data_IF_170983614263
#
_entry.id   IF_170983614263
#
_cell.length_a   1.000
_cell.length_b   1.000
_cell.length_c   1.000
_cell.angle_alpha   90.00
_cell.angle_beta   90.00
_cell.angle_gamma   90.00
#
_symmetry.space_group_name_H-M   'P 1'
#
loop_
_entity.id
_entity.type
_entity.pdbx_description
1 polymer ?
#
# COMPACT_ATOMS: atom_id res chain seq x y z
N UNK A 1 -31.64 -38.13 -15.19
CA UNK A 1 -31.09 -37.55 -14.05
C UNK A 1 -29.94 -36.98 -13.51
N UNK A 2 -30.34 -35.59 -13.24
CA UNK A 2 -29.86 -34.69 -12.93
C UNK A 2 -28.69 -34.72 -11.72
N UNK A 3 -27.30 -34.41 -12.10
CA UNK A 3 -26.72 -34.00 -10.66
C UNK A 3 -25.78 -32.79 -11.03
N UNK A 4 -26.15 -31.72 -10.79
CA UNK A 4 -25.41 -30.44 -10.92
C UNK A 4 -24.65 -30.52 -9.26
N UNK A 5 -23.26 -30.46 -9.56
CA UNK A 5 -22.65 -30.13 -8.33
C UNK A 5 -22.36 -28.85 -8.35
N UNK A 6 -23.02 -27.77 -7.58
CA UNK A 6 -22.44 -26.44 -7.50
C UNK A 6 -21.55 -26.14 -6.13
N UNK A 7 -20.25 -26.11 -6.74
CA UNK A 7 -19.04 -25.74 -5.86
C UNK A 7 -19.79 -24.03 -4.92
N UNK A 8 -19.21 -24.23 -3.69
CA UNK A 8 -19.81 -23.15 -3.20
C UNK A 8 -18.53 -22.10 -3.72
N UNK A 9 -19.03 -20.73 -4.09
CA UNK A 9 -17.78 -19.70 -4.39
C UNK A 9 -17.45 -19.29 -3.13
N UNK A 10 -15.99 -19.56 -2.57
CA UNK A 10 -15.57 -18.91 -1.56
C UNK A 10 -15.55 -17.57 -2.07
N UNK A 11 -16.32 -16.54 -1.48
CA UNK A 11 -16.45 -15.22 -1.43
C UNK A 11 -14.85 -14.96 -0.32
N UNK A 12 -14.06 -15.06 -0.92
CA UNK A 12 -12.63 -14.47 -0.03
C UNK A 12 -13.19 -12.75 0.11
N UNK A 13 -13.76 -12.40 0.71
CA UNK A 13 -13.85 -11.39 1.66
C UNK A 13 -12.47 -10.36 1.42
N UNK A 14 -11.69 -10.14 0.51
CA UNK A 14 -10.39 -9.16 0.56
C UNK A 14 -10.58 -8.25 1.80
N UNK A 15 -9.97 -8.87 2.85
CA UNK A 15 -9.67 -7.48 3.52
C UNK A 15 -10.21 -6.33 2.92
N UNK A 16 -10.79 -5.08 3.30
CA UNK A 16 -11.26 -3.72 2.86
C UNK A 16 -9.53 -2.88 3.23
N UNK A 17 -9.60 -2.39 1.97
CA UNK A 17 -8.25 -1.51 1.60
C UNK A 17 -8.84 -0.66 2.79
N UNK A 18 -7.35 0.95 2.85
CA UNK A 18 -7.57 1.81 3.82
C UNK A 18 -8.64 2.96 3.21
N UNK A 19 -8.91 2.85 2.20
CA UNK A 19 -10.05 3.72 1.55
C UNK A 19 -11.96 3.17 1.61
N UNK A 20 -11.64 2.09 1.98
CA UNK A 20 -12.91 1.14 1.89
C UNK A 20 -13.48 1.23 3.87
N UNK A 21 -12.35 1.32 4.60
CA UNK A 21 -12.63 1.91 5.88
C UNK A 21 -12.57 3.08 6.31
N UNK A 22 -12.57 4.02 5.95
CA UNK A 22 -12.46 5.54 5.27
C UNK A 22 -14.25 5.81 4.97
N UNK A 23 -14.42 5.37 4.29
CA UNK A 23 -15.73 5.49 3.59
C UNK A 23 -17.06 4.87 4.94
N UNK A 24 -16.54 3.72 5.73
CA UNK A 24 -17.28 3.29 6.47
C UNK A 24 -17.73 4.15 7.57
N UNK A 25 -16.45 4.75 7.98
CA UNK A 25 -16.45 5.77 8.99
C UNK A 25 -16.92 6.64 8.95
N UNK A 26 -16.95 7.13 8.06
CA UNK A 26 -17.74 8.40 7.20
C UNK A 26 -19.67 8.63 6.98
N UNK A 27 -19.57 6.88 6.89
CA UNK A 27 -21.24 6.16 6.67
C UNK A 27 -21.53 5.72 8.05
N UNK A 28 -21.02 5.62 9.29
CA UNK A 28 -20.95 5.14 10.73
C UNK A 28 -21.61 6.61 11.14
N UNK A 29 -20.28 7.89 10.99
CA UNK A 29 -20.65 8.94 11.38
C UNK A 29 -22.09 10.08 11.38
N UNK A 30 -21.71 9.44 9.91
CA UNK A 30 -23.78 10.39 8.88
C UNK A 30 -24.49 9.99 9.78
N UNK A 31 -24.55 8.48 9.78
CA UNK A 31 -25.69 7.64 10.52
C UNK A 31 -25.95 8.36 11.98
N UNK A 32 -25.08 8.14 12.79
CA UNK A 32 -25.22 8.31 14.33
C UNK A 32 -25.53 9.81 14.24
N UNK A 33 -24.92 10.91 13.42
CA UNK A 33 -25.47 12.33 13.65
C UNK A 33 -26.85 12.09 13.18
N UNK A 34 -27.38 11.69 12.52
CA UNK A 34 -28.99 11.85 12.17
C UNK A 34 -29.71 10.49 12.80
N UNK A 35 -28.89 9.98 13.79
CA UNK A 35 -29.76 9.21 14.87
C UNK A 35 -30.36 9.73 16.11
N UNK A 36 -31.48 9.21 16.36
CA UNK A 36 -31.77 9.78 17.90
C UNK A 36 -31.19 9.07 18.96
N UNK A 37 -29.57 9.07 18.83
CA UNK A 37 -28.54 8.90 20.05
C UNK A 37 -28.93 10.19 21.11
N UNK A 38 -29.07 9.91 22.48
CA UNK A 38 -28.30 10.47 23.62
C UNK A 38 -26.98 11.25 23.40
N UNK A 39 -26.80 12.42 23.66
CA UNK A 39 -25.78 12.70 23.45
C UNK A 39 -24.47 12.03 24.32
N UNK A 40 -24.09 11.84 25.32
CA UNK A 40 -23.50 10.71 26.19
C UNK A 40 -23.03 9.68 24.69
N UNK A 41 -23.93 9.03 24.22
CA UNK A 41 -23.86 8.15 23.26
C UNK A 41 -22.99 8.11 21.62
N UNK A 42 -23.60 9.71 21.44
CA UNK A 42 -23.18 9.88 20.19
C UNK A 42 -21.67 10.34 20.65
N UNK A 43 -21.12 11.09 21.53
CA UNK A 43 -20.01 11.14 22.09
C UNK A 43 -19.19 9.97 22.04
N UNK A 44 -19.34 9.20 22.86
CA UNK A 44 -18.21 7.77 23.13
C UNK A 44 -18.49 7.20 21.24
N UNK A 45 -19.36 7.33 20.65
CA UNK A 45 -19.39 6.76 19.18
C UNK A 45 -18.38 7.77 18.16
N UNK A 46 -18.53 9.17 18.34
CA UNK A 46 -17.31 10.06 17.71
C UNK A 46 -15.81 9.64 18.18
N UNK A 47 -15.37 9.57 19.89
CA UNK A 47 -14.19 9.14 20.31
C UNK A 47 -13.97 7.92 19.24
N UNK A 48 -14.62 6.98 19.72
CA UNK A 48 -14.13 5.48 19.14
C UNK A 48 -13.95 5.59 17.25
N UNK A 49 -14.51 6.26 17.19
CA UNK A 49 -14.28 6.78 15.30
C UNK A 49 -12.92 6.97 15.00
N UNK A 50 -12.78 8.49 16.43
CA UNK A 50 -11.64 9.06 15.80
C UNK A 50 -10.68 8.14 16.28
N UNK A 51 -10.57 7.60 17.53
CA UNK A 51 -9.48 6.51 17.58
C UNK A 51 -9.00 5.61 16.49
N UNK A 52 -10.21 4.71 15.67
CA UNK A 52 -10.15 4.14 14.41
C UNK A 52 -9.68 5.01 13.35
N UNK A 53 -9.78 5.92 12.83
CA UNK A 53 -8.92 6.93 12.21
C UNK A 53 -7.37 7.06 12.30
N UNK A 54 -7.46 7.31 13.61
CA UNK A 54 -6.11 7.49 14.16
C UNK A 54 -4.75 5.64 13.81
N UNK A 55 -6.07 4.68 14.10
CA UNK A 55 -4.99 3.44 13.96
C UNK A 55 -4.96 3.23 12.33
N UNK A 56 -5.88 3.50 11.52
CA UNK A 56 -6.24 3.12 10.06
C UNK A 56 -5.19 4.19 9.54
N UNK A 57 -4.54 5.57 10.08
CA UNK A 57 -3.52 6.44 9.55
C UNK A 57 -2.56 5.66 9.57
N UNK A 58 -2.27 5.16 11.25
CA UNK A 58 -0.70 4.83 11.74
C UNK A 58 -0.78 3.08 10.72
N UNK A 59 -1.61 2.14 10.77
CA UNK A 59 -1.70 1.10 9.76
C UNK A 59 -0.72 1.57 8.20
N UNK A 60 -1.94 1.99 7.55
CA UNK A 60 -1.34 2.86 6.39
C UNK A 60 -0.06 3.03 6.37
N UNK A 61 0.96 4.39 7.55
CA UNK A 61 2.17 4.58 7.09
C UNK A 61 2.90 3.62 7.23
N UNK A 62 2.98 2.31 8.14
CA UNK A 62 3.45 1.67 8.03
C UNK A 62 3.65 0.09 7.43
N UNK A 63 2.07 0.27 7.05
CA UNK A 63 2.26 -0.27 4.90
C UNK A 63 3.45 0.42 3.77
N UNK A 64 2.72 1.61 3.45
CA UNK A 64 3.76 2.18 2.89
C UNK A 64 5.34 2.29 3.04
N UNK A 65 5.86 2.53 4.56
CA UNK A 65 7.45 2.46 5.13
C UNK A 65 7.89 0.86 5.11
N UNK A 66 6.71 0.33 4.89
CA UNK A 66 7.14 -1.26 4.48
C UNK A 66 7.50 -1.77 2.55
N UNK A 67 6.58 -1.00 2.04
CA UNK A 67 6.58 -0.89 0.57
C UNK A 67 8.05 -0.58 0.39
N UNK A 68 8.38 0.60 0.60
CA UNK A 68 9.47 1.57 0.09
C UNK A 68 10.93 0.86 0.69
N UNK A 69 10.85 -0.19 1.93
CA UNK A 69 11.90 -0.73 1.82
C UNK A 69 11.90 -1.84 1.21
N UNK A 70 11.00 -2.29 0.42
CA UNK A 70 11.04 -3.01 -0.51
C UNK A 70 11.90 -2.36 -1.59
N UNK A 71 11.30 -1.25 -2.28
CA UNK A 71 12.28 -0.61 -3.29
C UNK A 71 13.65 -0.90 -3.38
N UNK A 72 13.47 -0.66 -1.94
CA UNK A 72 14.79 -0.30 -1.54
C UNK A 72 15.64 -2.24 -2.10
N UNK A 73 14.79 -2.92 -1.45
CA UNK A 73 16.05 -4.18 -2.03
C UNK A 73 15.92 -4.70 -3.22
N UNK A 74 14.86 -4.31 -3.73
CA UNK A 74 15.00 -4.31 -5.46
C UNK A 74 15.75 -3.50 -6.30
N UNK A 75 16.48 -1.92 -5.53
CA UNK A 75 17.93 -1.41 -6.16
C UNK A 75 18.95 -2.35 -5.82
N UNK A 76 19.16 -2.76 -4.49
CA UNK A 76 20.14 -3.50 -3.99
C UNK A 76 20.62 -4.70 -5.19
N UNK A 77 19.50 -5.24 -5.34
CA UNK A 77 19.85 -6.53 -6.09
C UNK A 77 20.24 -6.26 -7.36
N UNK A 78 19.30 -5.28 -8.10
CA UNK A 78 19.90 -4.85 -9.12
C UNK A 78 21.00 -4.44 -9.52
N UNK A 79 21.52 -3.42 -8.35
CA UNK A 79 22.83 -2.92 -8.24
C UNK A 79 24.27 -4.14 -8.42
N UNK A 80 23.59 -5.35 -7.39
CA UNK A 80 24.21 -6.53 -7.31
C UNK A 80 24.83 -6.96 -8.60
N UNK A 81 23.66 -7.21 -9.14
CA UNK A 81 23.48 -7.52 -10.50
C UNK A 81 24.40 -7.16 -11.32
N UNK A 82 24.13 -5.65 -11.69
CA UNK A 82 24.98 -4.83 -12.24
C UNK A 82 26.40 -5.04 -12.48
N UNK A 83 27.16 -5.34 -11.01
CA UNK A 83 28.52 -5.69 -11.13
C UNK A 83 28.92 -6.59 -11.87
N UNK A 84 28.17 -7.14 -12.61
CA UNK A 84 28.69 -8.28 -13.62
C UNK A 84 28.57 -7.50 -15.08
N UNK A 85 28.32 -6.21 -15.38
CA UNK A 85 28.15 -5.42 -16.08
C UNK A 85 29.76 -4.86 -16.30
N UNK A 86 31.31 -5.52 -15.98
CA UNK A 86 32.85 -4.92 -15.88
C UNK A 86 33.22 -3.90 -16.50
N UNK A 87 34.27 -3.26 -15.98
CA UNK A 87 35.28 -2.09 -16.99
C UNK A 87 36.00 -2.74 -18.08
N UNK A 88 35.42 -3.66 -18.79
CA UNK A 88 36.00 -4.50 -19.90
C UNK A 88 35.49 -4.01 -21.17
N UNK A 89 36.44 -3.46 -21.86
CA UNK A 89 35.80 -2.61 -23.15
C UNK A 89 35.42 -3.64 -24.18
N UNK A 90 34.83 -4.47 -23.81
CA UNK A 90 35.05 -5.68 -24.69
C UNK A 90 33.56 -6.61 -24.55
N UNK A 91 32.68 -5.86 -24.25
CA UNK A 91 31.00 -5.88 -24.01
C UNK A 91 30.41 -6.60 -25.02
N UNK A 92 29.75 -7.28 -24.96
CA UNK A 92 28.34 -7.87 -25.98
C UNK A 92 27.03 -7.05 -25.74
N UNK A 93 26.85 -7.19 -27.52
CA UNK A 93 25.10 -5.98 -27.55
C UNK A 93 24.37 -6.25 -26.30
N UNK A 94 23.96 -7.56 -26.19
CA UNK A 94 23.12 -8.62 -24.77
C UNK A 94 23.40 -8.27 -23.82
N UNK A 95 24.55 -7.88 -23.54
CA UNK A 95 25.29 -7.39 -21.99
C UNK A 95 24.97 -6.01 -22.08
N UNK A 96 25.25 -4.91 -23.05
CA UNK A 96 24.55 -3.76 -23.17
C UNK A 96 23.24 -3.55 -22.97
N UNK A 97 22.44 -4.33 -23.68
CA UNK A 97 20.94 -4.04 -23.38
C UNK A 97 20.49 -4.87 -22.11
N UNK A 98 20.64 -5.42 -21.55
CA UNK A 98 20.23 -6.11 -20.22
C UNK A 98 20.41 -5.40 -19.32
N UNK A 99 22.11 -4.30 -19.47
CA UNK A 99 22.53 -3.48 -17.97
C UNK A 99 21.41 -2.10 -18.27
N UNK A 100 21.61 -1.70 -19.58
CA UNK A 100 20.35 -1.02 -19.78
C UNK A 100 18.70 -1.30 -19.25
N UNK A 101 18.23 -1.68 -19.46
CA UNK A 101 16.98 -2.63 -18.77
C UNK A 101 17.07 -2.79 -16.99
N UNK A 102 18.14 -3.04 -16.55
CA UNK A 102 18.46 -2.58 -15.10
C UNK A 102 18.33 -1.07 -14.48
N UNK A 103 18.85 -0.29 -15.08
CA UNK A 103 18.96 0.98 -14.78
C UNK A 103 17.92 1.44 -15.09
N UNK A 104 16.80 1.11 -15.89
CA UNK A 104 15.74 1.65 -16.24
C UNK A 104 14.65 1.11 -14.95
N UNK A 105 15.16 -0.41 -14.20
CA UNK A 105 13.97 -1.03 -13.44
C UNK A 105 14.49 -0.29 -12.14
N UNK A 106 15.75 0.27 -11.63
CA UNK A 106 16.99 0.81 -10.97
C UNK A 106 15.66 2.10 -10.69
N UNK A 107 15.62 3.02 -11.96
CA UNK A 107 15.19 4.17 -11.84
C UNK A 107 13.73 4.02 -11.66
N UNK A 108 12.93 3.14 -12.01
CA UNK A 108 11.47 3.02 -11.43
C UNK A 108 11.25 2.54 -10.06
N UNK A 109 11.94 1.89 -9.09
CA UNK A 109 11.83 1.15 -8.05
C UNK A 109 12.56 2.03 -7.09
N UNK A 110 13.11 3.53 -7.99
CA UNK A 110 13.62 4.60 -6.75
C UNK A 110 12.51 5.93 -7.10
N UNK A 111 11.67 6.04 -8.27
CA UNK A 111 10.68 6.69 -8.12
C UNK A 111 9.25 6.14 -7.27
N UNK A 112 9.37 4.59 -7.07
CA UNK A 112 8.28 4.20 -6.33
C UNK A 112 8.59 4.39 -4.76
N UNK A 113 9.63 4.27 -4.26
CA UNK A 113 10.21 4.40 -2.75
C UNK A 113 9.89 5.92 -2.88
N UNK A 114 10.44 6.85 -3.40
CA UNK A 114 10.29 8.12 -3.40
C UNK A 114 8.27 8.33 -3.42
N UNK A 115 7.77 7.94 -4.22
CA UNK A 115 5.97 8.17 -3.93
C UNK A 115 5.84 7.31 -2.80
N UNK A 116 5.83 6.21 -2.44
CA UNK A 116 5.74 5.68 -1.05
C UNK A 116 6.05 6.93 0.04
N UNK A 117 7.33 6.95 0.08
CA UNK A 117 7.43 7.99 1.59
C UNK A 117 6.96 9.18 1.22
N UNK A 118 6.79 9.94 0.48
CA UNK A 118 6.32 11.32 0.05
C UNK A 118 4.14 11.00 0.48
N UNK A 119 3.83 9.67 -0.03
CA UNK A 119 2.29 9.35 0.56
C UNK A 119 2.26 9.31 1.96
N UNK A 120 3.46 8.52 2.46
CA UNK A 120 3.58 7.59 4.46
C UNK A 120 3.96 9.94 4.82
N UNK A 121 4.83 10.58 4.70
CA UNK A 121 4.70 11.65 4.71
C UNK A 121 3.65 12.50 4.60
N UNK A 122 2.79 12.20 3.69
CA UNK A 122 1.29 13.07 3.95
C UNK A 122 0.41 12.89 4.86
N UNK A 123 0.35 11.55 5.08
CA UNK A 123 -0.39 10.81 5.91
C UNK A 123 -0.07 11.77 7.57
N UNK A 124 1.54 11.68 7.67
CA UNK A 124 1.55 12.04 8.96
C UNK A 124 1.52 13.59 9.26
N UNK A 125 1.41 14.22 8.21
CA UNK A 125 1.55 15.82 8.13
C UNK A 125 -0.36 15.92 7.95
N UNK A 126 -1.07 15.57 8.40
CA UNK A 126 -2.42 15.29 8.47
C UNK A 126 -3.50 15.15 10.13
N UNK A 127 -2.08 15.69 10.92
CA UNK A 127 -2.17 15.59 12.49
C UNK A 127 -2.17 16.98 12.60
#
# INVERSE_FOLDING_TARGET
MTMNRQEPQSLSVAAPGGADIAAAIHLVRNVVLQSALDCGCRDKVHEALRELEDFERQRNIVKLLAAAREERRKIALLTEMLCDFAEDDTVDEGVVETASLMFLDIAAAAQEGSRLLRDALSLKKGE
#
